data_IF_233800820020
#
_entry.id   IF_233800820020
#
_cell.length_a   1.000
_cell.length_b   1.000
_cell.length_c   1.000
_cell.angle_alpha   90.00
_cell.angle_beta   90.00
_cell.angle_gamma   90.00
#
_symmetry.space_group_name_H-M   'P 1'
#
loop_
_entity.id
_entity.type
_entity.pdbx_description
1 polymer ?
#
# COMPACT_ATOMS: atom_id res chain seq x y z
N UNK A 1 -12.20 -12.40 5.18
CA UNK A 1 -11.01 -11.18 5.93
C UNK A 1 -11.15 -10.07 5.23
N UNK A 2 -11.48 -9.06 5.82
CA UNK A 2 -11.67 -7.45 5.32
C UNK A 2 -10.28 -7.05 4.84
N UNK A 3 -10.03 -6.12 3.98
CA UNK A 3 -9.29 -5.85 2.93
C UNK A 3 -8.23 -4.44 4.62
N UNK A 4 -9.25 -3.67 5.53
CA UNK A 4 -8.32 -3.21 6.69
C UNK A 4 -7.89 -4.29 7.68
N UNK A 5 -8.04 -5.52 7.40
CA UNK A 5 -7.30 -6.42 8.42
C UNK A 5 -6.40 -7.09 7.77
N UNK A 6 -6.22 -7.65 6.65
CA UNK A 6 -5.23 -8.09 5.76
C UNK A 6 -4.22 -6.35 6.02
N UNK A 7 -4.36 -5.66 5.30
CA UNK A 7 -3.13 -4.38 5.50
C UNK A 7 -2.70 -4.50 7.19
N UNK A 8 -3.05 -4.61 7.90
CA UNK A 8 -3.11 -4.70 9.55
C UNK A 8 -1.66 -5.73 9.56
N UNK A 9 -2.47 -6.94 9.18
CA UNK A 9 -1.76 -7.96 9.44
C UNK A 9 -0.31 -8.16 8.53
N UNK A 10 -0.92 -7.88 7.09
CA UNK A 10 0.65 -7.73 6.34
C UNK A 10 1.92 -6.41 7.27
N UNK A 11 1.40 -5.76 7.53
CA UNK A 11 2.42 -4.12 7.98
C UNK A 11 3.06 -5.11 9.64
N UNK A 12 2.20 -5.93 10.02
CA UNK A 12 2.41 -6.14 11.35
C UNK A 12 3.28 -7.45 11.38
N UNK A 13 3.40 -8.31 10.29
CA UNK A 13 3.98 -9.29 9.69
C UNK A 13 5.57 -8.62 9.48
N UNK A 14 5.73 -7.75 8.78
CA UNK A 14 7.10 -6.83 7.86
C UNK A 14 7.71 -6.08 9.18
N UNK A 15 7.00 -5.75 10.22
CA UNK A 15 7.73 -5.28 11.35
C UNK A 15 7.07 -3.40 10.84
N UNK A 16 5.98 -2.98 10.23
CA UNK A 16 5.75 -1.97 10.05
C UNK A 16 5.19 -1.22 11.08
N UNK A 17 5.09 0.38 11.56
CA UNK A 17 4.33 0.82 12.38
C UNK A 17 3.15 1.49 11.17
N UNK A 18 1.48 1.63 11.22
CA UNK A 18 0.70 2.01 10.26
C UNK A 18 0.18 3.13 11.04
N UNK A 19 0.04 3.99 10.45
CA UNK A 19 -0.58 5.32 11.18
C UNK A 19 -2.47 5.05 10.38
N UNK A 20 -3.10 5.12 11.80
CA UNK A 20 -4.29 5.12 10.98
C UNK A 20 -4.98 5.85 10.34
N UNK A 21 -3.95 7.17 9.67
CA UNK A 21 -4.59 7.67 8.47
C UNK A 21 -4.12 7.27 7.39
N UNK A 22 -2.68 6.39 7.59
CA UNK A 22 -2.23 5.95 6.08
C UNK A 22 -3.05 4.41 6.00
N UNK A 23 -3.67 4.12 6.94
CA UNK A 23 -4.56 2.42 6.52
C UNK A 23 -5.54 3.03 5.61
N UNK A 24 -6.19 4.45 5.77
CA UNK A 24 -7.57 5.02 4.72
C UNK A 24 -6.76 4.90 3.56
N UNK A 25 -5.18 5.47 3.51
CA UNK A 25 -4.81 5.76 1.93
C UNK A 25 -4.76 4.14 1.12
N UNK A 26 -4.02 3.23 1.84
CA UNK A 26 -3.68 2.08 1.79
C UNK A 26 -4.90 1.43 1.13
N UNK A 27 -6.14 1.48 1.81
CA UNK A 27 -7.53 0.75 1.86
C UNK A 27 -8.13 1.47 0.30
N UNK A 28 -7.98 2.60 -0.28
CA UNK A 28 -8.53 3.63 -1.43
C UNK A 28 -7.88 2.82 -1.71
N UNK A 29 -5.74 2.84 -2.24
CA UNK A 29 -5.33 2.02 -3.39
C UNK A 29 -5.73 0.30 -3.60
N UNK A 30 -5.52 -0.31 -2.76
CA UNK A 30 -6.20 -1.33 -2.97
C UNK A 30 -7.66 -1.76 -3.49
N UNK A 31 -8.37 -0.55 -3.62
CA UNK A 31 -9.70 -0.59 -4.42
C UNK A 31 -9.80 -0.23 -6.14
N UNK A 32 -8.34 0.07 -6.57
CA UNK A 32 -7.95 0.27 -7.87
C UNK A 32 -8.15 -1.13 -8.48
N UNK A 33 -7.90 -2.60 -7.42
CA UNK A 33 -7.93 -3.57 -7.87
C UNK A 33 -9.41 -4.09 -8.09
N UNK A 34 -9.73 -4.33 -8.61
CA UNK A 34 -10.98 -5.08 -8.94
C UNK A 34 -10.97 -6.66 -8.19
N UNK A 35 -9.92 -7.28 -8.32
CA UNK A 35 -9.51 -8.83 -7.61
C UNK A 35 -9.10 -8.80 -6.57
N UNK A 36 -9.62 -9.45 -5.59
CA UNK A 36 -9.35 -9.48 -4.42
C UNK A 36 -7.94 -10.54 -4.10
N UNK A 37 -7.70 -11.17 -4.87
CA UNK A 37 -6.18 -11.96 -4.87
C UNK A 37 -5.30 -10.77 -4.99
N UNK A 38 -5.68 -9.80 -6.25
CA UNK A 38 -4.55 -8.77 -6.48
C UNK A 38 -4.26 -7.87 -5.60
N UNK A 39 -4.78 -8.17 -4.73
CA UNK A 39 -4.48 -7.04 -3.29
C UNK A 39 -3.45 -7.50 -2.45
N UNK A 40 -3.80 -8.64 -2.30
CA UNK A 40 -1.74 -9.11 -1.46
C UNK A 40 -0.77 -9.16 -2.17
N UNK A 41 -0.78 -9.24 -3.52
CA UNK A 41 0.47 -8.49 -4.41
C UNK A 41 0.66 -6.87 -4.67
N UNK A 42 -0.51 -6.38 -4.98
CA UNK A 42 -0.71 -4.61 -5.00
C UNK A 42 0.03 -4.36 -3.39
N UNK A 43 -0.40 -4.99 -2.35
CA UNK A 43 -0.09 -4.43 -1.27
C UNK A 43 1.71 -5.16 -0.68
N UNK A 44 2.29 -5.81 -1.00
CA UNK A 44 3.40 -6.59 -0.92
C UNK A 44 4.38 -6.04 -2.15
N UNK A 45 3.91 -4.81 -3.07
CA UNK A 45 4.61 -4.42 -4.00
C UNK A 45 4.56 -2.90 -3.51
N UNK A 46 3.48 -2.41 -2.80
CA UNK A 46 3.43 -0.88 -2.11
C UNK A 46 4.33 -1.11 -1.00
N UNK A 47 4.46 -2.05 0.14
CA UNK A 47 5.26 -2.24 1.27
C UNK A 47 6.73 -1.93 0.55
N UNK A 48 7.36 -3.00 -0.64
CA UNK A 48 8.31 -3.08 -1.04
C UNK A 48 9.09 -1.96 -1.23
N UNK A 49 8.14 -1.37 -2.13
CA UNK A 49 8.60 0.17 -2.65
C UNK A 49 8.74 1.25 -2.15
N UNK A 50 7.53 1.29 -0.62
CA UNK A 50 7.78 2.00 0.75
C UNK A 50 9.42 1.87 1.05
N UNK A 51 9.54 0.57 1.40
CA UNK A 51 10.85 0.03 1.88
C UNK A 51 12.48 0.89 1.13
N UNK A 52 12.35 0.74 -0.28
CA UNK A 52 13.15 1.12 -1.04
C UNK A 52 13.21 2.65 -1.07
N UNK A 53 12.04 3.20 -1.01
CA UNK A 53 11.95 4.94 -1.39
C UNK A 53 12.35 5.61 -0.23
N UNK A 54 11.74 4.93 1.63
CA UNK A 54 11.94 5.93 2.90
C UNK A 54 12.97 5.14 3.37
N UNK A 55 13.83 4.13 3.19
CA UNK A 55 13.78 3.47 4.75
C UNK A 55 13.48 3.53 5.86
N UNK A 56 12.36 3.43 6.05
CA UNK A 56 11.57 3.81 7.08
C UNK A 56 10.79 2.50 7.55
N UNK A 57 10.07 2.02 8.49
CA UNK A 57 9.12 1.07 8.65
C UNK A 57 8.33 1.74 9.66
N UNK A 58 7.71 3.20 9.88
CA UNK A 58 6.87 3.47 10.01
C UNK A 58 5.65 4.09 8.49
N UNK A 59 4.71 3.49 8.80
CA UNK A 59 3.56 4.61 7.55
C UNK A 59 3.20 5.74 7.92
N UNK A 60 3.95 6.77 7.66
CA UNK A 60 3.31 8.06 7.75
C UNK A 60 2.11 8.60 6.52
N UNK A 61 1.28 8.82 6.54
CA UNK A 61 0.21 9.50 5.45
C UNK A 61 0.54 10.22 4.53
N UNK A 62 1.48 10.73 4.72
CA UNK A 62 2.04 11.43 3.47
C UNK A 62 2.88 10.71 1.91
N UNK A 63 3.73 9.90 3.12
CA UNK A 63 4.89 9.11 2.67
C UNK A 63 3.76 8.01 1.59
N UNK A 64 3.16 7.50 2.26
CA UNK A 64 2.32 6.61 1.69
C UNK A 64 1.30 7.19 0.40
N UNK A 65 0.57 8.56 0.43
CA UNK A 65 0.45 9.06 -0.71
C UNK A 65 1.09 8.69 -1.46
N UNK A 66 2.59 9.45 -1.25
CA UNK A 66 3.55 9.43 -2.38
C UNK A 66 3.73 8.43 -3.32
N UNK A 67 4.09 7.12 -2.73
CA UNK A 67 4.23 5.84 -3.05
C UNK A 67 3.27 5.37 -3.70
N UNK A 68 1.80 5.23 -2.93
CA UNK A 68 0.52 5.26 -4.01
C UNK A 68 0.33 5.92 -5.48
N UNK A 69 0.80 7.05 -5.30
CA UNK A 69 0.35 7.88 -6.44
C UNK A 69 1.63 7.37 -7.56
N UNK A 70 2.62 7.60 -7.26
CA UNK A 70 3.48 6.61 -8.51
C UNK A 70 3.61 5.39 -8.75
N UNK A 71 2.79 4.42 -8.21
CA UNK A 71 1.97 3.59 -8.31
C UNK A 71 1.09 3.72 -9.69
N UNK A 72 0.30 3.95 -9.39
CA UNK A 72 -1.21 4.34 -9.78
C UNK A 72 -0.60 5.61 -11.20
N UNK A 73 0.03 6.12 -11.12
CA UNK A 73 1.01 6.39 -12.16
C UNK A 73 1.17 5.55 -13.38
N UNK A 74 2.52 4.43 -12.98
CA UNK A 74 3.21 3.89 -13.64
C UNK A 74 2.12 2.79 -13.93
N UNK A 75 0.69 2.41 -13.43
CA UNK A 75 -0.27 1.15 -13.98
C UNK A 75 -0.85 2.21 -14.68
N UNK A 76 -1.69 3.32 -14.83
CA UNK A 76 -1.73 4.00 -15.72
C UNK A 76 -1.18 4.33 -16.88
N UNK A 77 -0.02 4.29 -17.51
CA UNK A 77 0.85 4.63 -18.32
C UNK A 77 1.19 3.33 -18.98
N UNK A 78 1.03 1.94 -18.41
CA UNK A 78 1.24 0.19 -18.86
C UNK A 78 -0.38 -0.01 -19.56
N UNK A 79 -1.58 0.89 -19.16
CA UNK A 79 -2.61 0.61 -19.83
C UNK A 79 -3.21 1.65 -21.03
N UNK A 80 -2.56 2.05 -21.58
CA UNK A 80 -2.08 3.41 -22.72
C UNK A 80 -1.66 2.93 -24.25
#
# INVERSE_FOLDING_TARGET
MAVGDKVQIKCKIREYDLDIEALAVIHEFLTHFPRAQDHDEALDIFLDDYFLSHNSNVLDKERVHGVVRSLLEGLAIIND
#
